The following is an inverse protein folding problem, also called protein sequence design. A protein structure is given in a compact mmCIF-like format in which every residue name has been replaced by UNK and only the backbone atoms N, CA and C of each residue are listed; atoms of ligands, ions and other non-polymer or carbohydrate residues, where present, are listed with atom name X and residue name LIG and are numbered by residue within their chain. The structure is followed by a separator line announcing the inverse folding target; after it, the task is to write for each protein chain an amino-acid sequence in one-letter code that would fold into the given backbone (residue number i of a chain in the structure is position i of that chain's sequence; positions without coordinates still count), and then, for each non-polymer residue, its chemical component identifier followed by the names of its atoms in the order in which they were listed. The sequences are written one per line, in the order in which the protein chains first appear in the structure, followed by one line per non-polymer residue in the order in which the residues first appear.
data_IF_797133351009
#
_entry.id   IF_797133351009
#
_cell.length_a   1.000
_cell.length_b   1.000
_cell.length_c   1.000
_cell.angle_alpha   90.00
_cell.angle_beta   90.00
_cell.angle_gamma   90.00
#
_symmetry.space_group_name_H-M   'P 1'
#
loop_
_entity.id
_entity.type
_entity.pdbx_description
1 polymer ?
#
# COMPACT_ATOMS: atom_id res chain seq x y z
N UNK A 1 13.52 -2.11 2.93
CA UNK A 1 12.46 -2.63 1.66
C UNK A 1 11.87 -3.55 1.81
N UNK A 2 11.24 -4.71 1.41
CA UNK A 2 10.76 -6.07 0.99
C UNK A 2 10.45 -5.90 -0.72
N UNK A 3 10.93 -5.22 -1.24
CA UNK A 3 10.63 -5.02 -2.84
C UNK A 3 10.97 -4.93 -3.73
N UNK A 4 11.81 -6.52 -4.26
CA UNK A 4 12.57 -7.02 -4.61
C UNK A 4 12.53 -6.67 -6.20
N UNK A 5 13.70 -6.33 -6.92
CA UNK A 5 13.73 -5.96 -8.48
C UNK A 5 13.26 -6.90 -9.38
N UNK A 6 14.22 -8.19 -9.24
CA UNK A 6 13.06 -9.04 -10.11
C UNK A 6 12.89 -10.46 -9.55
N UNK A 7 11.55 -11.10 -10.25
CA UNK A 7 10.81 -12.34 -9.66
C UNK A 7 10.79 -13.29 -9.92
N UNK A 8 10.53 -14.37 -9.98
CA UNK A 8 10.75 -15.89 -10.65
C UNK A 8 9.78 -16.54 -9.96
N UNK A 9 9.23 -17.76 -10.86
CA UNK A 9 8.71 -18.64 -10.70
C UNK A 9 9.29 -20.00 -10.65
N UNK A 10 8.86 -20.89 -9.91
CA UNK A 10 9.45 -22.03 -9.73
C UNK A 10 7.84 -23.22 -9.62
N UNK A 11 7.86 -24.05 -10.10
CA UNK A 11 6.60 -24.91 -10.08
C UNK A 11 6.63 -26.45 -10.18
N UNK A 12 6.07 -27.17 -9.73
CA UNK A 12 6.28 -28.80 -9.82
C UNK A 12 5.06 -29.23 -10.08
N UNK A 13 4.17 -29.96 -10.45
CA UNK A 13 3.00 -30.91 -9.97
C UNK A 13 4.32 -32.68 -9.59
N UNK A 14 3.45 -32.74 -8.02
CA UNK A 14 4.03 -33.90 -7.65
C UNK A 14 3.00 -34.73 -6.89
N UNK A 15 3.76 -36.05 -7.42
CA UNK A 15 2.46 -36.84 -6.33
C UNK A 15 2.87 -37.70 -5.17
N UNK A 16 1.97 -37.73 -4.25
CA UNK A 16 2.19 -38.49 -2.87
C UNK A 16 1.61 -37.93 -1.75
N UNK A 17 1.38 -38.20 -0.89
CA UNK A 17 0.52 -38.15 0.71
C UNK A 17 0.56 -39.56 1.42
N UNK A 18 0.54 -39.29 2.81
CA UNK A 18 0.61 -40.70 3.79
C UNK A 18 -0.30 -41.82 2.77
N UNK A 19 0.16 -42.71 3.02
CA UNK A 19 -0.67 -44.31 2.25
C UNK A 19 -1.91 -44.20 2.12
N UNK A 20 -2.37 -44.17 0.85
CA UNK A 20 -3.68 -44.51 0.69
C UNK A 20 -4.59 -42.76 -0.07
N UNK A 21 -3.76 -42.08 -0.09
CA UNK A 21 -4.68 -40.63 -1.22
C UNK A 21 -3.24 -40.39 -2.00
N UNK A 22 -3.13 -41.25 -3.50
CA UNK A 22 -2.81 -40.64 -4.78
C UNK A 22 -3.24 -39.11 -4.74
N UNK A 23 -2.71 -37.44 -3.92
CA UNK A 23 -3.23 -36.49 -4.13
C UNK A 23 -2.24 -36.07 -5.07
N UNK A 24 -2.64 -35.84 -6.53
CA UNK A 24 -1.54 -35.27 -7.08
C UNK A 24 -1.36 -33.70 -6.61
N UNK A 25 -0.45 -32.71 -6.49
CA UNK A 25 -0.58 -31.29 -6.19
C UNK A 25 0.20 -30.65 -6.94
N UNK A 26 0.27 -29.68 -7.38
CA UNK A 26 0.61 -28.50 -8.01
C UNK A 26 1.58 -27.44 -7.09
N UNK A 27 2.76 -27.41 -6.45
CA UNK A 27 3.21 -26.80 -5.92
C UNK A 27 3.89 -25.37 -6.90
N UNK A 28 3.22 -24.37 -6.88
CA UNK A 28 4.08 -22.87 -6.90
C UNK A 28 4.89 -21.82 -6.16
N UNK A 29 5.80 -22.05 -6.54
CA UNK A 29 6.71 -20.75 -5.87
C UNK A 29 7.20 -19.43 -6.58
N UNK A 30 7.06 -18.80 -5.68
CA UNK A 30 7.45 -16.83 -6.10
C UNK A 30 8.64 -16.55 -5.19
N UNK A 31 9.95 -16.63 -5.72
CA UNK A 31 10.93 -15.69 -4.85
C UNK A 31 11.52 -14.53 -5.84
N UNK A 32 11.49 -13.53 -5.03
CA UNK A 32 12.18 -12.17 -5.55
C UNK A 32 13.75 -12.39 -5.00
N UNK A 33 15.01 -11.36 -6.19
CA UNK A 33 16.29 -10.76 -5.65
C UNK A 33 16.16 -9.23 -6.00
N UNK A 34 16.75 -8.55 -5.56
CA UNK A 34 17.46 -7.23 -5.98
C UNK A 34 18.89 -7.80 -6.51
N UNK A 35 18.82 -8.70 -6.73
CA UNK A 35 20.65 -9.16 -7.14
C UNK A 35 20.80 -8.93 -8.99
N UNK A 36 19.79 -10.04 -9.22
CA UNK A 36 19.53 -10.35 -11.05
C UNK A 36 18.24 -11.88 -10.95
N UNK A 37 17.62 -11.50 -12.50
CA UNK A 37 16.46 -12.44 -12.84
C UNK A 37 17.16 -14.22 -12.15
N UNK A 38 18.51 -14.44 -12.76
CA UNK A 38 19.11 -15.92 -12.31
C UNK A 38 19.43 -16.08 -10.92
N UNK A 39 19.47 -15.11 -9.83
CA UNK A 39 19.49 -15.18 -8.12
C UNK A 39 17.80 -15.61 -8.03
N UNK A 40 16.63 -14.48 -8.37
CA UNK A 40 15.34 -15.00 -8.27
C UNK A 40 14.57 -16.33 -8.51
N UNK A 41 15.36 -16.64 -9.40
CA UNK A 41 15.49 -18.16 -10.02
C UNK A 41 15.81 -19.48 -9.06
N UNK A 42 17.26 -18.85 -9.22
CA UNK A 42 17.75 -20.00 -7.77
C UNK A 42 17.05 -20.03 -6.55
N UNK A 43 16.80 -18.71 -5.93
CA UNK A 43 16.12 -18.93 -4.87
C UNK A 43 14.40 -19.23 -4.94
N UNK A 44 13.75 -19.37 -5.86
CA UNK A 44 12.56 -19.92 -6.12
C UNK A 44 12.38 -21.33 -6.26
N UNK A 45 13.73 -21.66 -7.14
CA UNK A 45 13.83 -23.23 -6.59
C UNK A 45 14.33 -24.14 -5.80
N UNK A 46 15.07 -23.43 -5.01
CA UNK A 46 15.01 -24.07 -3.67
C UNK A 46 14.52 -24.07 -2.50
N UNK A 47 13.67 -22.85 -2.33
CA UNK A 47 12.14 -22.76 -1.73
C UNK A 47 11.31 -24.33 -2.23
N UNK A 48 11.22 -23.88 -3.57
CA UNK A 48 10.29 -25.56 -4.41
C UNK A 48 10.58 -26.97 -3.91
N UNK A 49 11.83 -27.25 -3.97
CA UNK A 49 12.70 -28.55 -3.33
C UNK A 49 12.48 -28.33 -1.98
N UNK A 50 12.64 -27.54 -1.23
CA UNK A 50 13.02 -27.66 0.33
C UNK A 50 11.07 -27.54 0.73
N UNK A 51 9.72 -27.22 -0.37
CA UNK A 51 8.59 -27.57 0.14
C UNK A 51 8.24 -28.99 0.04
N UNK A 52 9.01 -29.74 -1.78
CA UNK A 52 8.43 -30.80 -2.03
C UNK A 52 8.96 -31.37 -0.95
N UNK A 53 10.20 -31.41 -0.63
CA UNK A 53 11.09 -32.26 0.47
C UNK A 53 10.05 -31.98 2.35
N UNK A 54 9.31 -31.08 2.19
CA UNK A 54 8.42 -31.03 3.98
C UNK A 54 7.19 -32.26 3.27
N UNK A 55 6.77 -31.96 1.93
CA UNK A 55 5.50 -32.65 1.64
C UNK A 55 5.83 -33.94 1.87
N UNK A 56 6.87 -34.65 1.23
CA UNK A 56 7.22 -36.01 0.99
C UNK A 56 7.36 -36.27 2.79
N UNK A 57 7.69 -35.82 3.73
CA UNK A 57 7.58 -35.77 5.17
C UNK A 57 6.48 -35.77 5.60
N UNK A 58 5.21 -35.61 4.99
CA UNK A 58 3.65 -35.50 5.47
C UNK A 58 3.76 -34.17 6.51
N UNK A 59 4.62 -33.18 6.35
CA UNK A 59 4.41 -32.32 7.00
C UNK A 59 3.82 -30.89 6.15
N UNK A 60 2.83 -30.36 6.89
CA UNK A 60 1.75 -29.34 6.62
C UNK A 60 3.06 -27.67 5.88
N UNK A 61 2.40 -27.82 4.67
CA UNK A 61 2.86 -26.87 3.69
C UNK A 61 2.32 -25.31 4.10
N UNK A 62 3.12 -25.02 4.93
CA UNK A 62 2.91 -23.15 5.45
C UNK A 62 2.91 -22.43 4.25
N UNK A 63 2.54 -21.52 4.76
CA UNK A 63 1.77 -20.71 3.42
C UNK A 63 3.12 -19.41 3.51
N UNK A 64 3.95 -18.84 3.01
CA UNK A 64 4.71 -17.75 2.38
C UNK A 64 4.98 -17.12 4.30
N UNK A 65 5.90 -16.87 4.41
CA UNK A 65 6.44 -16.28 5.84
C UNK A 65 5.38 -14.97 6.25
N UNK A 66 4.64 -15.04 7.50
CA UNK A 66 3.56 -13.80 7.71
C UNK A 66 2.27 -14.20 7.38
N UNK A 67 2.42 -15.32 6.46
CA UNK A 67 0.59 -15.59 5.97
C UNK A 67 0.16 -14.45 4.67
N UNK A 68 1.21 -13.82 4.04
CA UNK A 68 0.81 -12.75 3.18
C UNK A 68 2.21 -13.50 2.08
N UNK A 69 0.96 -13.64 0.89
CA UNK A 69 1.46 -14.07 -0.70
C UNK A 69 2.50 -12.57 -1.04
N UNK A 70 3.99 -13.11 -1.15
CA UNK A 70 4.65 -11.51 -1.73
C UNK A 70 3.68 -10.94 -2.23
N UNK A 71 3.87 -9.16 -2.44
CA UNK A 71 3.33 -8.83 -3.66
C UNK A 71 4.49 -8.69 -4.50
N UNK A 72 3.85 -9.44 -5.73
CA UNK A 72 4.66 -9.09 -6.93
C UNK A 72 4.42 -7.84 -7.68
N UNK A 73 5.09 -7.00 -7.55
CA UNK A 73 4.67 -5.62 -8.46
C UNK A 73 6.24 -4.90 -9.21
N UNK A 74 5.95 -4.89 -10.86
CA UNK A 74 7.31 -4.55 -11.04
C UNK A 74 8.03 -2.99 -10.66
N UNK A 75 8.86 -3.16 -10.30
CA UNK A 75 9.88 -1.57 -10.27
C UNK A 75 9.45 -1.08 -11.60
N UNK A 76 8.99 0.42 -11.56
CA UNK A 76 9.20 1.57 -12.24
C UNK A 76 10.11 2.42 -12.38
N UNK A 77 10.52 2.97 -10.92
CA UNK A 77 11.22 3.85 -10.68
C UNK A 77 12.19 3.54 -9.38
N UNK A 78 13.54 3.56 -9.17
CA UNK A 78 13.95 3.71 -7.89
C UNK A 78 14.38 5.17 -7.53
N UNK A 79 14.31 5.43 -6.49
CA UNK A 79 14.53 6.96 -5.84
C UNK A 79 15.60 6.68 -4.65
N UNK A 80 16.82 7.47 -4.80
CA UNK A 80 17.95 7.32 -4.02
C UNK A 80 17.80 8.80 -3.05
N UNK A 81 18.15 8.81 -1.94
CA UNK A 81 19.43 9.95 -1.34
C UNK A 81 20.22 10.10 -1.88
N UNK A 82 21.18 10.80 -1.77
CA UNK A 82 22.21 11.94 -2.36
C UNK A 82 23.59 10.40 -1.88
N UNK A 83 23.37 10.02 -0.73
CA UNK A 83 24.41 8.59 -0.40
C UNK A 83 24.09 7.62 -0.66
N UNK A 84 23.39 7.68 -2.08
CA UNK A 84 23.26 6.62 -3.21
C UNK A 84 22.26 5.54 -2.25
N UNK A 85 21.62 5.81 -1.13
CA UNK A 85 20.52 4.39 -0.44
C UNK A 85 19.09 5.13 -1.05
N UNK A 86 18.41 3.69 -1.03
CA UNK A 86 17.32 3.62 -1.74
C UNK A 86 16.33 3.88 -0.94
N UNK A 87 15.42 5.25 -0.85
CA UNK A 87 14.66 5.90 -0.09
C UNK A 87 12.61 5.82 -0.19
N UNK A 88 13.03 5.31 -1.65
CA UNK A 88 11.58 4.89 -2.03
C UNK A 88 11.53 3.88 -3.50
N UNK A 89 10.98 3.91 -3.60
CA UNK A 89 10.64 2.71 -4.74
C UNK A 89 8.71 2.99 -5.72
N UNK A 90 8.90 3.44 -6.60
CA UNK A 90 7.67 3.49 -7.34
C UNK A 90 7.04 1.90 -8.07
N UNK A 91 6.40 1.74 -7.82
CA UNK A 91 5.62 0.05 -8.22
C UNK A 91 4.70 0.17 -8.87
N UNK A 92 4.16 -0.93 -10.20
CA UNK A 92 2.65 -0.62 -10.97
C UNK A 92 1.80 -2.36 -9.35
N UNK A 93 1.21 -1.84 -8.87
CA UNK A 93 0.22 -3.01 -7.99
C UNK A 93 -0.72 -3.59 -8.83
N UNK A 94 -0.96 -4.88 -8.43
CA UNK A 94 -2.15 -5.49 -8.86
C UNK A 94 -3.22 -4.81 -9.08
N UNK A 95 -3.55 -3.67 -8.40
CA UNK A 95 -4.88 -2.93 -9.17
C UNK A 95 -4.15 -1.99 -10.39
N UNK A 96 -3.18 -2.17 -10.80
CA UNK A 96 -2.54 -1.43 -11.88
C UNK A 96 -2.71 0.24 -11.63
N UNK A 97 -2.13 0.52 -10.48
CA UNK A 97 -1.95 2.02 -9.75
C UNK A 97 -0.53 2.20 -9.72
N UNK A 98 -0.04 3.22 -9.66
CA UNK A 98 1.05 3.56 -9.46
C UNK A 98 1.38 3.98 -8.08
N UNK A 99 1.98 3.30 -7.54
CA UNK A 99 2.23 3.29 -5.76
C UNK A 99 3.91 3.44 -5.51
N UNK A 100 3.94 4.80 -5.07
CA UNK A 100 5.40 4.85 -3.64
C UNK A 100 5.35 3.84 -2.50
N UNK A 101 6.18 3.84 -2.20
CA UNK A 101 6.99 2.92 -1.47
C UNK A 101 8.15 3.22 -0.85
N UNK A 102 7.99 3.56 0.53
CA UNK A 102 8.82 4.45 0.59
C UNK A 102 9.51 3.70 2.21
N UNK A 103 11.11 3.45 1.90
CA UNK A 103 11.86 3.08 3.31
C UNK A 103 11.09 3.69 4.85
N UNK A 104 10.73 4.52 4.99
CA UNK A 104 11.06 5.55 6.22
C UNK A 104 10.16 6.46 6.25
N UNK A 105 9.87 7.18 5.41
CA UNK A 105 8.57 8.21 4.99
C UNK A 105 7.52 7.76 5.39
N UNK A 106 7.01 8.24 6.42
CA UNK A 106 5.83 7.73 7.17
C UNK A 106 4.87 7.77 5.71
N UNK A 107 3.61 7.33 5.34
CA UNK A 107 2.34 7.69 4.56
C UNK A 107 1.18 6.93 5.91
N UNK A 108 0.26 7.63 5.58
CA UNK A 108 -0.82 6.91 6.11
C UNK A 108 -2.34 7.07 5.78
N UNK A 109 -3.02 6.14 4.90
CA UNK A 109 -3.93 6.45 4.56
C UNK A 109 -5.36 6.42 5.64
N UNK A 110 -6.09 6.89 5.95
CA UNK A 110 -7.22 7.10 6.60
C UNK A 110 -9.03 7.12 5.97
N UNK A 111 -9.94 6.15 5.74
CA UNK A 111 -10.91 5.81 4.88
C UNK A 111 -11.90 6.78 6.09
N UNK A 112 -12.74 7.44 5.16
CA UNK A 112 -14.27 8.28 6.17
C UNK A 112 -15.00 6.77 6.22
N UNK A 113 -15.29 5.95 5.29
CA UNK A 113 -16.27 4.83 5.46
C UNK A 113 -15.53 4.23 7.59
N UNK A 114 -14.15 3.81 7.26
CA UNK A 114 -13.93 3.19 8.87
C UNK A 114 -14.05 4.38 10.26
N UNK A 115 -14.25 5.97 9.85
CA UNK A 115 -14.38 6.92 10.35
C UNK A 115 -16.09 6.75 11.52
N UNK A 116 -16.89 5.92 10.20
CA UNK A 116 -18.49 6.21 10.41
C UNK A 116 -18.87 4.40 11.36
N UNK A 117 -17.85 4.04 11.25
CA UNK A 117 -17.31 2.29 11.76
C UNK A 117 -17.56 2.76 13.45
N UNK A 118 -16.30 3.47 14.35
CA UNK A 118 -16.20 3.96 15.18
C UNK A 118 -17.12 4.39 16.47
N UNK A 119 -18.19 5.01 15.43
CA UNK A 119 -19.55 6.19 15.68
C UNK A 119 -20.39 5.14 16.06
N UNK A 120 -20.56 3.98 16.22
CA UNK A 120 -21.57 2.95 16.11
C UNK A 120 -22.22 3.20 17.70
N UNK A 121 -21.10 3.56 19.13
CA UNK A 121 -21.03 3.99 20.00
C UNK A 121 -22.17 5.26 20.59
N UNK A 122 -21.14 5.97 19.47
CA UNK A 122 -21.94 7.62 19.30
C UNK A 122 -23.30 7.64 18.95
N UNK A 123 -23.78 6.71 17.60
CA UNK A 123 -25.06 6.05 16.98
C UNK A 123 -25.96 5.75 18.09
N UNK A 124 -25.38 4.94 18.76
CA UNK A 124 -26.73 4.62 19.65
C UNK A 124 -26.94 5.57 21.05
N UNK A 125 -25.80 6.11 21.05
CA UNK A 125 -26.11 7.52 22.28
C UNK A 125 -26.48 8.13 21.80
N UNK A 126 -26.48 8.77 20.70
CA UNK A 126 -27.24 9.70 19.50
C UNK A 126 -28.64 9.23 19.55
N UNK A 127 -29.17 7.60 19.24
CA UNK A 127 -30.61 7.10 19.28
C UNK A 127 -31.66 6.96 20.51
N UNK A 128 -30.52 7.52 21.64
CA UNK A 128 -31.12 7.51 22.74
C UNK A 128 -31.50 9.08 23.28
N UNK A 129 -30.45 10.41 22.45
CA UNK A 129 -30.66 11.50 22.93
C UNK A 129 -31.68 11.71 21.56
N UNK A 130 -32.01 11.35 20.37
CA UNK A 130 -33.28 11.64 19.78
C UNK A 130 -34.87 11.33 19.91
N UNK A 131 -34.46 10.80 21.06
CA UNK A 131 -35.86 11.37 22.36
C UNK A 131 -36.18 12.81 22.98
N UNK A 132 -35.08 13.69 22.81
CA UNK A 132 -34.97 14.75 23.53
C UNK A 132 -34.73 16.09 22.65
N UNK A 133 -35.05 15.87 21.15
CA UNK A 133 -34.63 16.71 20.12
C UNK A 133 -34.43 17.95 20.50
N UNK A 134 -32.71 17.65 19.44
CA UNK A 134 -31.62 18.62 19.15
C UNK A 134 -31.10 18.16 17.70
N UNK A 135 -31.09 18.19 16.42
CA UNK A 135 -30.81 17.74 15.60
C UNK A 135 -29.39 18.77 15.01
N UNK A 136 -28.08 18.12 15.39
CA UNK A 136 -27.33 18.74 15.34
C UNK A 136 -26.58 18.23 14.17
N UNK A 137 -26.32 19.47 12.98
CA UNK A 137 -25.75 19.26 11.71
C UNK A 137 -25.03 18.47 11.63
N UNK A 138 -24.88 17.37 11.19
CA UNK A 138 -23.87 16.44 10.80
C UNK A 138 -22.79 16.62 10.20
N UNK A 139 -21.95 17.35 10.11
CA UNK A 139 -20.18 17.25 10.43
C UNK A 139 -19.99 16.49 9.18
N UNK A 140 -19.07 16.91 7.83
CA UNK A 140 -19.12 16.03 6.68
C UNK A 140 -18.36 15.55 7.29
N UNK A 141 -18.00 14.15 6.64
CA UNK A 141 -16.89 13.00 6.86
C UNK A 141 -15.58 13.43 6.95
N UNK A 142 -15.41 14.30 6.04
CA UNK A 142 -13.90 14.93 5.77
C UNK A 142 -13.77 16.27 6.83
N UNK A 143 -14.43 16.66 7.13
CA UNK A 143 -14.13 17.53 8.10
C UNK A 143 -14.20 17.29 9.59
N UNK A 144 -14.69 15.92 9.83
CA UNK A 144 -14.56 15.06 11.27
C UNK A 144 -13.25 14.62 11.11
N UNK A 145 -12.80 14.43 10.35
CA UNK A 145 -11.27 12.95 10.14
C UNK A 145 -10.61 13.79 10.29
N UNK A 146 -10.68 15.32 9.67
CA UNK A 146 -9.56 16.53 9.59
C UNK A 146 -9.57 16.85 11.26
N UNK A 147 -10.76 17.33 11.79
CA UNK A 147 -10.49 17.73 12.94
C UNK A 147 -9.99 16.61 14.26
N UNK A 148 -9.90 15.46 13.87
CA UNK A 148 -10.01 14.43 14.58
C UNK A 148 -7.96 14.10 14.60
N UNK A 149 -7.83 14.26 13.24
CA UNK A 149 -5.54 14.63 12.58
C UNK A 149 -5.27 15.77 13.31
N UNK A 150 -6.18 17.26 13.65
CA UNK A 150 -5.72 17.94 13.95
C UNK A 150 -5.69 18.21 15.74
N UNK A 151 -6.64 17.72 16.22
CA UNK A 151 -6.79 17.56 17.62
C UNK A 151 -5.62 16.46 18.24
N UNK A 152 -5.55 15.57 16.97
CA UNK A 152 -4.11 14.54 17.51
C UNK A 152 -2.99 15.17 17.32
N UNK A 153 -2.80 16.07 16.59
CA UNK A 153 -1.48 16.58 16.51
C UNK A 153 -1.27 17.81 16.77
N UNK A 154 -2.55 18.66 18.02
CA UNK A 154 -2.04 19.73 18.67
C UNK A 154 -1.40 18.96 20.21
N UNK A 155 -2.42 18.03 20.90
CA UNK A 155 -2.15 16.76 21.61
C UNK A 155 -0.76 15.87 21.85
N UNK A 156 -0.74 15.33 20.65
CA UNK A 156 0.31 14.29 20.91
C UNK A 156 1.08 14.62 19.89
N UNK A 157 1.08 15.26 18.70
CA UNK A 157 2.74 15.22 17.99
C UNK A 157 2.68 17.15 17.82
N UNK A 158 2.76 17.68 18.60
CA UNK A 158 2.93 19.34 18.10
C UNK A 158 3.86 19.91 17.90
N UNK A 159 5.23 19.10 17.92
CA UNK A 159 6.54 18.56 17.39
C UNK A 159 6.73 17.68 15.63
N UNK A 160 5.46 17.74 15.40
CA UNK A 160 5.41 16.43 14.09
C UNK A 160 5.27 18.17 12.94
N UNK A 161 5.66 17.45 12.10
CA UNK A 161 5.68 18.54 10.69
C UNK A 161 4.44 17.35 9.72
N UNK A 162 3.18 17.38 9.35
CA UNK A 162 2.17 16.99 8.93
C UNK A 162 1.91 17.63 8.21
N UNK A 163 1.91 16.69 6.92
CA UNK A 163 0.85 17.37 5.66
C UNK A 163 -0.36 16.48 5.31
N UNK A 164 -1.63 16.71 4.92
CA UNK A 164 -2.74 16.36 5.21
C UNK A 164 -3.57 16.49 3.93
N UNK A 165 -3.63 15.32 3.05
CA UNK A 165 -4.60 15.34 1.82
C UNK A 165 -5.68 15.27 1.79
N UNK A 166 -6.89 15.27 0.96
CA UNK A 166 -7.79 14.93 0.66
C UNK A 166 -7.87 14.01 -0.12
N UNK A 167 -7.84 12.27 -0.25
CA UNK A 167 -8.45 12.11 -1.52
C UNK A 167 -9.58 11.45 -1.52
N UNK A 168 -9.93 10.33 -3.19
CA UNK A 168 -10.89 10.15 -3.25
C UNK A 168 -11.93 9.89 -2.22
N UNK A 169 -11.51 8.71 -1.12
CA UNK A 169 -12.01 8.08 -0.44
C UNK A 169 -11.87 8.67 1.05
N UNK A 170 -10.87 8.93 1.58
CA UNK A 170 -10.17 8.99 2.83
C UNK A 170 -9.37 10.63 2.69
N UNK A 171 -8.46 10.99 3.60
CA UNK A 171 -7.31 11.29 3.86
C UNK A 171 -6.13 10.82 4.06
N UNK A 172 -4.76 11.49 2.99
CA UNK A 172 -3.41 11.13 3.36
C UNK A 172 -2.91 11.45 4.42
N UNK A 173 -2.20 11.05 5.10
CA UNK A 173 -1.10 11.82 5.98
C UNK A 173 0.38 11.81 5.30
N UNK A 174 1.23 12.38 5.21
CA UNK A 174 2.66 12.34 5.09
C UNK A 174 3.20 12.81 6.27
N UNK A 175 3.96 12.03 7.33
CA UNK A 175 4.85 12.60 8.21
C UNK A 175 6.09 13.55 7.52
N UNK A 176 6.70 14.68 7.90
CA UNK A 176 7.33 14.95 7.13
C UNK A 176 8.76 15.47 8.14
N UNK A 177 8.88 16.07 9.45
CA UNK A 177 9.72 16.15 10.22
C UNK A 177 10.59 15.34 10.36
N UNK A 178 10.57 13.99 10.19
CA UNK A 178 11.46 12.55 10.65
C UNK A 178 11.11 11.85 9.95
N UNK A 179 11.84 10.15 10.14
CA UNK A 179 11.86 9.23 9.67
C UNK A 179 11.35 8.12 10.54
N UNK A 180 10.67 6.80 10.23
CA UNK A 180 10.02 5.67 10.86
C UNK A 180 10.29 4.81 10.55
N UNK A 181 10.58 3.72 11.28
CA UNK A 181 11.11 2.37 10.95
C UNK A 181 10.13 1.69 10.67
N UNK A 182 9.04 0.74 9.34
CA UNK A 182 7.62 0.26 9.06
C UNK A 182 7.02 -0.96 10.20
N UNK A 183 8.61 -1.23 10.70
CA UNK A 183 7.94 -2.34 11.48
C UNK A 183 8.49 -2.29 12.80
N UNK A 184 8.46 -1.32 13.08
CA UNK A 184 8.87 -0.45 14.34
C UNK A 184 7.40 -0.62 15.37
N UNK A 185 7.13 -0.79 16.69
CA UNK A 185 6.14 -1.01 17.74
C UNK A 185 5.19 0.57 17.07
N UNK A 186 6.25 1.66 17.40
CA UNK A 186 5.66 3.13 17.35
C UNK A 186 4.97 3.84 16.18
N UNK A 187 5.63 2.93 14.94
CA UNK A 187 4.66 3.70 13.63
C UNK A 187 3.64 2.68 13.67
N UNK A 188 3.81 1.42 14.10
CA UNK A 188 2.33 0.80 14.32
C UNK A 188 1.22 1.32 15.39
N UNK A 189 1.72 1.88 16.37
CA UNK A 189 0.71 2.62 17.10
C UNK A 189 0.07 3.58 16.63
N UNK A 190 0.84 4.49 15.92
CA UNK A 190 0.81 6.15 15.42
C UNK A 190 -0.68 5.20 14.27
N UNK A 191 0.30 4.96 13.24
CA UNK A 191 -1.10 4.30 12.07
C UNK A 191 -2.59 3.56 12.60
N UNK A 192 -2.28 3.03 14.19
CA UNK A 192 -3.53 2.35 14.69
C UNK A 192 -4.77 3.08 15.86
N UNK A 193 -3.71 4.63 16.21
CA UNK A 193 -4.46 5.52 16.90
C UNK A 193 -5.26 6.74 15.64
N UNK A 194 -4.72 6.66 14.57
CA UNK A 194 -5.10 7.48 13.65
C UNK A 194 -6.52 7.07 12.91
N UNK A 195 -6.45 5.80 12.89
CA UNK A 195 -7.29 4.85 12.77
C UNK A 195 -7.04 4.33 10.85
N UNK A 196 -5.71 4.00 10.66
CA UNK A 196 -4.98 3.46 9.36
C UNK A 196 -5.88 2.13 9.20
N UNK A 197 -6.35 1.47 7.88
CA UNK A 197 -6.83 0.36 7.65
C UNK A 197 -5.78 -1.05 8.21
N UNK A 198 -6.58 -1.95 9.02
CA UNK A 198 -5.71 -2.77 9.28
C UNK A 198 -4.68 -4.14 8.22
N UNK A 199 -5.27 -3.70 7.28
CA UNK A 199 -4.92 -4.25 6.23
C UNK A 199 -3.22 -3.91 5.13
N UNK A 200 -3.59 -2.11 5.72
CA UNK A 200 -2.64 -1.11 5.18
C UNK A 200 -1.84 -1.64 5.77
N UNK A 201 -1.92 -1.23 7.33
CA UNK A 201 -0.60 -1.38 8.24
C UNK A 201 0.26 -2.78 8.30
N UNK A 202 -0.87 -4.36 8.45
CA UNK A 202 -0.57 -5.30 7.77
C UNK A 202 0.86 -5.22 6.64
N UNK A 203 0.36 -4.62 5.79
CA UNK A 203 0.99 -4.49 4.61
C UNK A 203 2.41 -4.00 4.32
N UNK A 204 2.31 -2.70 5.00
CA UNK A 204 3.68 -1.91 5.45
C UNK A 204 4.92 -2.73 6.34
N UNK A 205 4.30 -3.40 7.58
CA UNK A 205 4.93 -4.47 8.38
C UNK A 205 5.68 -5.35 7.22
N UNK A 206 5.12 -6.07 7.06
CA UNK A 206 5.25 -7.09 5.90
C UNK A 206 6.24 -6.52 4.75
N UNK A 207 6.16 -5.78 4.31
CA UNK A 207 6.84 -5.25 2.84
C UNK A 207 8.14 -4.05 3.65
N UNK A 208 8.06 -3.93 5.22
CA UNK A 208 8.85 -2.87 5.60
C UNK A 208 8.90 -1.87 4.63
N UNK A 209 8.35 -0.73 4.64
CA UNK A 209 7.46 0.07 3.96
C UNK A 209 6.47 0.38 4.24
N UNK A 210 6.35 1.68 3.82
CA UNK A 210 4.98 3.04 3.96
C UNK A 210 4.50 3.09 2.50
N UNK A 211 3.44 3.48 2.08
CA UNK A 211 2.43 3.22 0.78
C UNK A 211 1.95 4.03 1.00
N UNK A 212 1.66 4.73 -1.07
CA UNK A 212 1.19 5.74 -1.09
C UNK A 212 0.62 5.30 -2.68
N UNK A 213 -0.94 5.50 -3.09
CA UNK A 213 -1.41 5.82 -4.85
C UNK A 213 -0.38 6.92 -5.05
N UNK A 214 -0.02 6.71 -6.48
CA UNK A 214 0.19 7.94 -7.03
C UNK A 214 -0.58 8.36 -8.10
N UNK A 215 -0.99 7.03 -8.77
CA UNK A 215 -2.63 7.40 -9.83
C UNK A 215 -3.95 6.76 -9.51
N UNK A 216 -5.00 6.89 -9.80
CA UNK A 216 -6.65 6.73 -9.72
C UNK A 216 -6.20 5.04 -9.54
N UNK A 217 -7.63 4.51 -9.16
CA UNK A 217 -7.92 3.44 -8.79
C UNK A 217 -8.48 3.10 -10.55
N UNK A 218 -8.28 1.96 -11.30
CA UNK A 218 -8.76 2.22 -12.15
C UNK A 218 -10.41 2.43 -12.73
N UNK A 219 -11.10 1.29 -12.11
CA UNK A 219 -12.53 1.42 -11.44
C UNK A 219 -13.05 2.78 -10.83
N UNK A 220 -12.12 3.95 -11.05
CA UNK A 220 -13.16 5.09 -10.34
C UNK A 220 -12.51 5.99 -11.65
N UNK A 221 -12.12 5.83 -12.39
CA UNK A 221 -12.19 6.37 -13.56
C UNK A 221 -12.77 5.80 -15.28
N UNK A 222 -13.32 4.55 -14.36
CA UNK A 222 -14.70 3.85 -15.76
C UNK A 222 -13.75 2.86 -16.64
N UNK A 223 -12.47 2.31 -15.93
CA UNK A 223 -11.74 1.68 -16.46
C UNK A 223 -11.74 0.36 -15.77
N UNK A 224 -11.78 -0.63 -16.90
CA UNK A 224 -11.27 -1.87 -15.80
C UNK A 224 -9.77 -2.21 -15.55
N UNK A 225 -9.70 -3.50 -14.35
CA UNK A 225 -8.16 -3.72 -13.61
C UNK A 225 -7.49 -3.95 -15.19
N UNK A 226 -6.04 -4.91 -14.68
CA UNK A 226 -5.67 -4.94 -15.60
C UNK A 226 -5.76 -5.92 -15.95
N UNK A 227 -5.08 -7.13 -17.31
CA UNK A 227 -5.56 -7.99 -17.98
C UNK A 227 -4.76 -9.46 -17.24
N UNK A 228 -3.32 -8.79 -16.63
CA UNK A 228 -2.57 -10.12 -16.38
C UNK A 228 -1.55 -9.49 -14.77
N UNK A 229 -1.34 -10.07 -14.28
CA UNK A 229 -0.59 -9.70 -12.96
C UNK A 229 0.84 -10.44 -13.25
N UNK A 230 1.62 -9.16 -12.77
CA UNK A 230 2.91 -9.53 -12.91
C UNK A 230 3.88 -10.77 -11.86
N UNK A 231 4.79 -11.50 -12.47
CA UNK A 231 5.34 -11.26 -13.62
C UNK A 231 4.65 -12.15 -14.64
N UNK A 232 5.03 -11.49 -15.68
CA UNK A 232 4.19 -11.94 -17.04
C UNK A 232 4.97 -13.12 -17.19
N UNK A 233 4.37 -14.46 -17.91
CA UNK A 233 4.94 -15.48 -18.19
C UNK A 233 4.99 -15.86 -19.81
N UNK A 234 4.34 -15.14 -20.68
CA UNK A 234 4.65 -15.24 -21.92
C UNK A 234 4.79 -13.69 -22.49
N UNK A 235 4.47 -13.12 -23.66
CA UNK A 235 4.77 -12.14 -24.50
C UNK A 235 3.22 -11.73 -24.61
N UNK A 236 2.01 -13.05 -25.01
CA UNK A 236 0.90 -12.16 -24.95
C UNK A 236 0.67 -11.57 -23.20
N UNK A 237 0.65 -11.61 -22.46
CA UNK A 237 0.61 -11.30 -21.61
C UNK A 237 1.09 -10.05 -21.37
N UNK A 238 2.15 -9.99 -21.38
CA UNK A 238 3.28 -8.84 -21.22
C UNK A 238 2.27 -7.96 -22.18
N UNK A 239 2.17 -8.33 -23.44
CA UNK A 239 1.75 -7.43 -24.57
C UNK A 239 0.21 -6.58 -23.84
N UNK A 240 -0.80 -7.78 -23.76
CA UNK A 240 -2.08 -7.12 -23.51
C UNK A 240 -1.98 -6.25 -22.23
N UNK A 241 -0.79 -5.94 -21.17
CA UNK A 241 -0.91 -5.23 -19.85
C UNK A 241 -0.18 -3.94 -20.39
N UNK A 242 0.69 -3.93 -21.70
CA UNK A 242 1.11 -2.75 -21.75
C UNK A 242 0.27 -2.09 -22.88
N UNK A 243 -0.61 -2.92 -23.86
CA UNK A 243 -1.86 -1.93 -24.11
C UNK A 243 -2.42 -1.34 -22.73
N UNK A 244 -3.29 -2.12 -21.61
CA UNK A 244 -3.83 -1.82 -21.06
C UNK A 244 -3.39 -0.33 -20.27
N UNK A 245 -1.76 -0.18 -20.02
CA UNK A 245 -1.16 0.78 -19.30
C UNK A 245 -1.31 1.96 -20.18
N UNK A 246 -0.52 2.06 -21.50
CA UNK A 246 -0.49 2.84 -22.13
C UNK A 246 -2.41 3.98 -22.26
N UNK A 247 -3.73 2.94 -22.21
CA UNK A 247 -4.76 3.10 -22.13
C UNK A 247 -4.92 4.09 -20.94
N UNK A 248 -4.82 3.28 -20.01
CA UNK A 248 -4.79 4.19 -18.50
C UNK A 248 -3.94 5.33 -18.28
N UNK A 249 -2.31 5.42 -18.85
CA UNK A 249 -1.99 6.30 -18.68
C UNK A 249 -2.42 7.66 -19.16
N UNK A 250 -3.11 7.30 -20.48
CA UNK A 250 -3.94 8.32 -21.36
C UNK A 250 -4.85 9.09 -20.51
N UNK A 251 -5.85 8.24 -19.87
CA UNK A 251 -7.00 8.44 -19.27
C UNK A 251 -7.55 9.36 -17.81
N UNK A 252 -5.82 8.97 -17.15
CA UNK A 252 -5.56 9.56 -15.76
C UNK A 252 -5.42 10.84 -15.62
N UNK A 253 -5.28 11.57 -16.63
CA UNK A 253 -4.54 12.40 -16.26
C UNK A 253 -6.46 13.91 -16.56
N UNK A 254 -7.22 13.69 -16.65
CA UNK A 254 -8.70 14.14 -16.16
C UNK A 254 -8.40 13.85 -15.08
N UNK A 255 -8.08 13.69 -14.31
CA UNK A 255 -8.32 13.38 -12.56
C UNK A 255 -7.08 14.02 -11.57
N UNK A 256 -7.54 14.47 -10.04
CA UNK A 256 -6.58 14.77 -9.42
C UNK A 256 -6.40 13.29 -8.32
N UNK A 257 -5.43 13.02 -7.80
CA UNK A 257 -5.34 12.08 -6.97
C UNK A 257 -5.69 12.48 -5.22
N UNK A 258 -5.20 13.44 -4.90
CA UNK A 258 -5.43 14.11 -4.08
C UNK A 258 -5.60 15.58 -4.13
N UNK A 259 -5.41 16.56 -3.13
CA UNK A 259 -5.55 17.82 -2.43
C UNK A 259 -5.25 17.80 -1.39
N UNK A 260 -3.95 19.34 -1.37
CA UNK A 260 -3.60 19.58 -0.16
C UNK A 260 -4.67 20.57 0.99
N UNK A 261 -5.08 19.76 2.01
CA UNK A 261 -5.87 20.09 2.85
C UNK A 261 -5.08 21.05 3.77
N UNK A 262 -3.69 21.11 4.46
CA UNK A 262 -3.21 21.88 5.18
C UNK A 262 -1.66 21.03 5.37
N UNK A 263 -0.93 21.91 5.70
CA UNK A 263 0.39 21.37 6.50
C UNK A 263 0.30 22.16 7.63
N UNK A 264 0.60 20.91 8.51
CA UNK A 264 0.13 21.11 10.23
C UNK A 264 1.94 20.87 10.66
N UNK A 265 2.16 21.79 12.11
CA UNK A 265 3.40 21.88 13.07
C UNK A 265 4.28 23.50 11.94
N UNK A 266 5.48 23.23 12.63
CA UNK A 266 6.54 24.00 11.96
C UNK A 266 7.79 23.67 12.13
N UNK A 267 7.93 22.51 12.24
CA UNK A 267 9.43 21.51 12.20
C UNK A 267 10.01 21.96 10.51
N UNK A 268 11.42 21.62 10.55
CA UNK A 268 11.94 21.74 9.40
C UNK A 268 11.43 20.07 8.42
N UNK A 269 11.24 19.81 7.24
CA UNK A 269 11.46 18.88 6.49
C UNK A 269 12.40 18.19 6.78
N UNK A 270 12.39 16.51 6.91
CA UNK A 270 13.54 15.74 6.72
C UNK A 270 13.94 15.99 5.32
N UNK A 271 15.35 15.39 5.04
CA UNK A 271 15.48 15.74 3.37
C UNK A 271 15.06 14.92 2.68
N UNK A 272 15.49 13.48 2.98
CA UNK A 272 14.64 12.40 2.16
C UNK A 272 12.65 12.55 2.53
N UNK A 273 12.17 13.32 3.69
CA UNK A 273 10.78 13.60 3.66
C UNK A 273 10.25 14.52 2.38
N UNK A 274 11.14 15.19 2.02
CA UNK A 274 10.76 16.32 1.35
C UNK A 274 10.79 15.62 -0.22
N UNK A 275 11.94 14.79 -0.56
CA UNK A 275 12.30 14.55 -1.40
C UNK A 275 11.12 13.74 -1.93
N UNK A 276 10.58 12.78 -1.51
CA UNK A 276 9.07 11.86 -1.36
C UNK A 276 8.35 12.59 -1.68
N UNK A 277 7.93 13.58 -0.28
CA UNK A 277 7.07 15.04 -0.41
C UNK A 277 6.56 15.66 -2.09
N UNK A 278 7.93 15.41 -2.56
CA UNK A 278 7.96 16.53 -3.98
C UNK A 278 7.50 15.59 -4.58
N UNK A 279 7.98 14.41 -4.81
CA UNK A 279 7.63 13.36 -5.90
C UNK A 279 6.40 12.99 -5.81
N UNK A 280 6.01 12.68 -4.75
CA UNK A 280 4.62 12.75 -4.22
C UNK A 280 3.51 13.70 -5.22
N UNK A 281 3.59 15.06 -4.61
CA UNK A 281 2.64 16.41 -4.66
C UNK A 281 2.50 16.09 -6.18
N UNK A 282 4.33 16.24 -6.92
CA UNK A 282 4.01 15.87 -8.51
C UNK A 282 3.27 15.27 -9.37
N UNK A 283 3.05 14.04 -9.12
CA UNK A 283 2.49 12.74 -9.11
C UNK A 283 0.71 13.00 -9.03
N UNK A 284 0.25 13.64 -8.26
CA UNK A 284 -1.10 13.24 -7.26
C UNK A 284 -1.80 14.64 -7.37
N UNK A 285 -1.09 15.79 -7.18
CA UNK A 285 -1.50 17.33 -7.00
C UNK A 285 -1.82 17.56 -8.67
N UNK A 286 -2.65 18.24 -8.36
CA UNK A 286 -3.00 19.14 -9.54
C UNK A 286 -3.29 20.79 -9.43
N UNK A 287 -3.24 21.53 -10.42
CA UNK A 287 -3.23 22.86 -10.26
C UNK A 287 -4.68 22.94 -10.74
N UNK A 288 -5.31 22.23 -11.57
CA UNK A 288 -6.69 22.55 -12.14
C UNK A 288 -7.60 22.02 -11.15
N UNK A 289 -9.00 22.15 -10.94
CA UNK A 289 -9.71 21.82 -10.02
C UNK A 289 -10.58 20.39 -10.58
N UNK A 290 -9.37 19.27 -11.34
CA UNK A 290 -9.91 17.78 -11.24
C UNK A 290 -10.99 17.18 -10.53
N UNK A 291 -11.43 16.33 -10.42
CA UNK A 291 -12.29 15.65 -10.15
C UNK A 291 -11.85 14.49 -9.51
N UNK A 292 -11.74 14.36 -7.92
CA UNK A 292 -10.69 13.01 -7.63
C UNK A 292 -10.96 11.70 -7.69
N UNK A 293 -10.02 10.97 -7.69
CA UNK A 293 -10.26 9.27 -8.54
C UNK A 293 -9.12 8.53 -7.38
#
# INVERSE_FOLDING_TARGET
MNIPRYWAKAERLIQGGKAGAAAERHLIVWRGSDASAEDAQARAQRELEERIARFRRGERLRDYPGHIRPLREPVIETVSAPTGERIAVITRNAAGCRVINTAQVMFIDLDFASALVGDWRGALAALWRSIGGVSQAKAEPQERVLAKVRKWHEREASDWRVRVYRTRAGLRLLIAHGLFEPTSKDAQQVMTRLGADARYRRLCAVQACFRARLTPKPWRIGMARPPATYPWTNADEEARQRAWESRYEASIGRFAVCRLLADLGRQPLHPDAERVMRLHDAHTLSLMDKPLA
#
